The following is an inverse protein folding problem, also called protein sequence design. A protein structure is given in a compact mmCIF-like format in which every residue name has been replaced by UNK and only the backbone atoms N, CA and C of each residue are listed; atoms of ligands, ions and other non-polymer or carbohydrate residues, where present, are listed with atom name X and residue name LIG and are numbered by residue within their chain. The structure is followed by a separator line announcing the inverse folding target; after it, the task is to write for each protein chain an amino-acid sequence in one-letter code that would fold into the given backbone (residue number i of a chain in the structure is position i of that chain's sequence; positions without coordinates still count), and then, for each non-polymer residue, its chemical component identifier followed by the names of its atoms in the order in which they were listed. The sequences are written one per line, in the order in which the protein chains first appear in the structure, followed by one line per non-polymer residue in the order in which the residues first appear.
data_IF_381807273114
#
_entry.id   IF_381807273114
#
_cell.length_a   1.000
_cell.length_b   1.000
_cell.length_c   1.000
_cell.angle_alpha   90.00
_cell.angle_beta   90.00
_cell.angle_gamma   90.00
#
_symmetry.space_group_name_H-M   'P 1'
#
loop_
_entity.id
_entity.type
_entity.pdbx_description
1 polymer ?
#
# COMPACT_ATOMS: atom_id res chain seq x y z
N UNK A 1 30.86 72.40 -18.68
CA UNK A 1 29.88 72.23 -18.33
C UNK A 1 29.08 71.40 -19.24
N UNK A 2 29.49 69.65 -19.51
CA UNK A 2 29.31 68.82 -18.47
C UNK A 2 27.48 68.71 -18.16
N UNK A 3 27.03 68.13 -18.96
CA UNK A 3 26.43 66.65 -18.59
C UNK A 3 25.81 65.86 -19.52
N UNK A 4 26.19 64.43 -19.87
CA UNK A 4 25.57 63.43 -20.31
C UNK A 4 24.36 63.25 -19.43
N UNK A 5 23.11 62.79 -19.76
CA UNK A 5 22.04 61.17 -19.32
C UNK A 5 21.85 60.40 -20.47
N UNK A 6 22.20 59.67 -20.79
CA UNK A 6 21.83 58.58 -22.12
C UNK A 6 21.36 57.46 -20.81
N UNK A 7 20.06 57.28 -21.20
CA UNK A 7 19.09 56.29 -20.74
C UNK A 7 19.91 54.64 -20.85
N UNK A 8 20.08 54.07 -19.83
CA UNK A 8 20.27 52.73 -20.17
C UNK A 8 19.43 51.31 -20.35
N UNK A 9 19.20 50.93 -21.02
CA UNK A 9 17.85 49.91 -21.31
C UNK A 9 18.93 48.45 -20.89
N UNK A 10 18.21 48.12 -19.52
CA UNK A 10 18.90 46.35 -19.22
C UNK A 10 17.48 45.47 -20.20
N UNK A 11 18.29 44.57 -20.80
CA UNK A 11 18.06 43.02 -21.37
C UNK A 11 17.72 42.43 -20.26
N UNK A 12 16.67 42.25 -19.74
CA UNK A 12 16.87 41.03 -18.19
C UNK A 12 17.12 39.70 -19.94
N UNK A 13 17.81 38.96 -19.80
CA UNK A 13 18.17 37.94 -20.45
C UNK A 13 17.25 36.53 -18.79
N UNK A 14 15.82 36.13 -19.18
CA UNK A 14 15.16 35.41 -18.56
C UNK A 14 16.40 33.71 -19.17
N UNK A 15 17.06 33.40 -17.91
CA UNK A 15 17.33 32.15 -17.84
C UNK A 15 16.32 30.83 -17.15
N UNK A 16 15.88 30.06 -18.20
CA UNK A 16 15.13 29.07 -18.47
C UNK A 16 15.68 27.97 -17.60
N UNK A 17 15.53 27.97 -15.77
CA UNK A 17 15.23 26.71 -15.45
C UNK A 17 14.98 25.32 -15.99
N UNK A 18 15.59 24.49 -16.81
CA UNK A 18 15.27 23.12 -16.79
C UNK A 18 14.93 22.40 -15.18
N UNK A 19 14.09 22.16 -14.77
CA UNK A 19 13.75 21.12 -13.24
C UNK A 19 14.78 19.96 -13.52
N UNK A 20 15.62 19.83 -13.11
CA UNK A 20 16.51 18.90 -12.38
C UNK A 20 15.73 17.37 -11.90
N UNK A 21 15.05 16.62 -12.68
CA UNK A 21 14.20 15.42 -12.12
C UNK A 21 15.58 14.86 -11.09
N UNK A 22 15.48 15.26 -9.49
CA UNK A 22 15.82 14.44 -8.83
C UNK A 22 15.88 13.06 -9.01
N UNK A 23 16.54 12.15 -9.28
CA UNK A 23 16.68 10.94 -9.05
C UNK A 23 15.80 10.21 -7.83
N UNK A 24 15.06 9.22 -7.60
CA UNK A 24 14.28 8.43 -6.42
C UNK A 24 15.44 7.85 -6.06
N UNK A 25 16.22 8.42 -5.38
CA UNK A 25 17.40 7.52 -4.55
C UNK A 25 16.63 6.06 -4.03
N UNK A 26 16.90 4.69 -4.54
CA UNK A 26 16.79 3.66 -4.22
C UNK A 26 17.79 3.87 -2.42
N UNK A 27 16.83 2.95 -1.42
CA UNK A 27 17.58 2.90 -0.39
C UNK A 27 17.95 1.40 -0.56
N UNK A 28 19.21 1.03 -0.05
CA UNK A 28 19.75 -0.27 -0.46
C UNK A 28 18.95 -1.45 0.61
N UNK A 29 18.58 -2.22 0.28
CA UNK A 29 17.51 -3.24 1.26
C UNK A 29 18.47 -4.07 2.47
N UNK A 30 18.19 -3.32 3.66
CA UNK A 30 19.03 -4.37 4.88
C UNK A 30 18.31 -5.54 4.69
N UNK A 31 18.87 -6.84 5.09
CA UNK A 31 18.84 -8.27 4.77
C UNK A 31 18.26 -8.12 6.51
N UNK A 32 17.13 -8.63 6.84
CA UNK A 32 16.50 -8.95 8.06
C UNK A 32 17.76 -9.92 8.98
N UNK A 33 17.88 -9.46 9.82
CA UNK A 33 18.67 -11.14 11.29
C UNK A 33 18.14 -12.14 11.21
N UNK A 34 18.31 -13.11 11.20
CA UNK A 34 18.05 -14.34 11.64
C UNK A 34 17.14 -14.26 12.82
N UNK A 35 17.35 -13.93 13.89
CA UNK A 35 16.79 -13.80 14.82
C UNK A 35 15.23 -13.24 14.72
N UNK A 36 15.43 -11.84 13.63
CA UNK A 36 13.84 -10.91 13.32
C UNK A 36 13.12 -12.07 12.75
N UNK A 37 13.66 -12.53 11.30
CA UNK A 37 13.00 -13.46 10.92
C UNK A 37 12.26 -14.62 11.65
N UNK A 38 12.75 -15.38 12.43
CA UNK A 38 12.34 -16.18 13.35
C UNK A 38 10.99 -15.66 14.43
N UNK A 39 11.69 -14.39 14.73
CA UNK A 39 10.66 -13.94 15.27
C UNK A 39 9.12 -14.04 15.14
N UNK A 40 9.00 -12.77 13.64
CA UNK A 40 8.24 -13.11 12.76
C UNK A 40 7.55 -14.35 12.60
N UNK A 41 8.25 -15.42 12.45
CA UNK A 41 7.36 -16.67 12.20
C UNK A 41 6.88 -17.29 13.55
N UNK A 42 7.44 -16.90 14.50
CA UNK A 42 6.88 -17.15 15.93
C UNK A 42 5.87 -16.45 16.34
N UNK A 43 5.61 -15.34 15.92
CA UNK A 43 4.25 -14.26 16.05
C UNK A 43 3.44 -15.23 15.65
N UNK A 44 3.63 -15.68 14.44
CA UNK A 44 2.41 -16.37 13.49
C UNK A 44 1.83 -17.19 14.11
N UNK A 45 2.88 -18.67 14.23
CA UNK A 45 2.76 -19.32 15.45
C UNK A 45 1.96 -19.20 16.45
N UNK A 46 2.00 -18.57 17.32
CA UNK A 46 1.21 -17.43 18.23
C UNK A 46 -0.01 -17.46 17.83
N UNK A 47 -0.36 -16.76 16.79
CA UNK A 47 -1.58 -16.31 16.43
C UNK A 47 -2.21 -17.45 16.09
N UNK A 48 -1.90 -18.51 15.41
CA UNK A 48 -2.80 -19.36 15.19
C UNK A 48 -2.88 -20.65 16.31
N UNK A 49 -1.77 -20.44 16.90
CA UNK A 49 -2.19 -21.31 18.07
C UNK A 49 -3.16 -21.04 19.16
N UNK A 50 -2.43 -19.99 19.88
CA UNK A 50 -2.95 -19.13 20.92
C UNK A 50 -3.78 -17.77 20.43
N UNK A 51 -3.56 -17.47 19.71
CA UNK A 51 -4.64 -16.19 19.64
C UNK A 51 -6.39 -16.43 20.19
N UNK A 52 -6.34 -15.32 20.37
CA UNK A 52 -8.21 -15.04 21.00
C UNK A 52 -9.19 -15.68 19.69
N UNK A 53 -10.26 -16.02 20.51
CA UNK A 53 -10.90 -16.75 18.72
C UNK A 53 -11.48 -15.94 17.91
N UNK A 54 -11.80 -14.93 18.16
CA UNK A 54 -12.02 -13.63 16.70
C UNK A 54 -11.07 -13.56 16.35
N UNK A 55 -9.48 -13.08 16.59
CA UNK A 55 -8.33 -12.68 16.22
C UNK A 55 -7.90 -14.06 15.11
N UNK A 56 -8.04 -15.17 15.82
CA UNK A 56 -7.94 -16.44 15.23
C UNK A 56 -8.01 -16.83 13.99
N UNK A 57 -9.69 -16.53 13.85
CA UNK A 57 -10.23 -16.63 13.01
C UNK A 57 -10.05 -15.31 11.70
N UNK A 58 -9.51 -14.53 12.07
CA UNK A 58 -9.99 -13.22 10.88
C UNK A 58 -8.40 -12.98 11.08
N UNK A 59 -7.55 -13.08 11.77
CA UNK A 59 -5.86 -13.07 11.11
C UNK A 59 -5.64 -14.85 11.01
N UNK A 60 -5.97 -15.40 11.12
CA UNK A 60 -5.78 -17.00 10.63
C UNK A 60 -6.22 -16.83 9.14
N UNK A 61 -7.34 -16.44 8.16
CA UNK A 61 -7.26 -16.18 6.97
C UNK A 61 -6.29 -14.82 6.59
N UNK A 62 -6.61 -13.68 7.04
CA UNK A 62 -5.30 -13.32 6.23
C UNK A 62 -4.08 -13.68 6.15
N UNK A 63 -3.84 -14.53 7.25
CA UNK A 63 -1.62 -14.71 6.99
C UNK A 63 -2.01 -16.33 6.21
N UNK A 64 -3.15 -16.52 6.19
CA UNK A 64 -3.23 -17.68 4.94
C UNK A 64 -3.36 -17.00 3.44
N UNK A 65 -3.95 -16.08 3.15
CA UNK A 65 -4.10 -15.11 2.10
C UNK A 65 -3.11 -14.49 2.14
N UNK A 66 -1.96 -14.19 3.01
CA UNK A 66 -0.50 -13.57 2.42
C UNK A 66 0.14 -14.81 2.36
N UNK A 67 0.21 -16.01 2.57
CA UNK A 67 1.27 -16.83 1.84
C UNK A 67 0.78 -17.51 0.73
N UNK A 68 -0.81 -17.68 0.27
CA UNK A 68 -1.00 -17.91 -1.10
C UNK A 68 -0.44 -16.98 -1.69
N UNK A 69 -0.66 -15.79 -1.68
CA UNK A 69 -0.20 -14.04 -2.70
C UNK A 69 1.29 -14.38 -2.50
N UNK A 70 1.79 -14.08 -1.34
CA UNK A 70 3.52 -14.28 -1.87
C UNK A 70 4.04 -15.41 -3.04
N UNK A 71 3.25 -17.18 -2.50
CA UNK A 71 3.58 -17.43 -3.38
C UNK A 71 3.44 -17.30 -4.65
N UNK A 72 1.97 -16.81 -5.05
CA UNK A 72 1.48 -16.65 -6.39
C UNK A 72 1.84 -14.99 -7.32
N UNK A 73 2.06 -14.12 -6.42
CA UNK A 73 2.81 -13.00 -7.05
C UNK A 73 3.55 -12.29 -6.24
N UNK A 74 4.36 -12.52 -5.36
CA UNK A 74 5.60 -12.16 -5.15
C UNK A 74 7.00 -13.72 -5.30
N UNK A 75 6.82 -14.51 -5.45
CA UNK A 75 7.65 -15.76 -5.80
C UNK A 75 7.79 -16.18 -4.75
N UNK A 76 7.40 -15.80 -3.76
CA UNK A 76 7.73 -16.48 -2.16
C UNK A 76 8.94 -15.63 -1.59
N UNK A 77 8.99 -14.06 -2.40
CA UNK A 77 10.07 -13.33 -1.77
C UNK A 77 9.76 -12.48 -0.40
N UNK A 78 8.39 -12.03 -0.24
CA UNK A 78 8.38 -11.53 1.27
C UNK A 78 8.60 -12.50 2.44
N UNK A 79 8.89 -11.80 3.32
CA UNK A 79 9.24 -12.54 4.48
C UNK A 79 7.60 -12.24 5.58
N UNK A 80 7.37 -12.73 6.57
CA UNK A 80 5.69 -12.95 7.13
C UNK A 80 5.80 -11.59 8.02
N UNK A 81 5.13 -10.58 8.01
CA UNK A 81 4.79 -9.17 8.52
C UNK A 81 4.47 -9.53 10.11
N UNK A 82 4.29 -8.53 10.95
CA UNK A 82 3.67 -8.30 12.16
C UNK A 82 2.59 -8.09 11.44
N UNK A 83 1.51 -9.08 11.51
CA UNK A 83 -0.04 -8.64 11.38
C UNK A 83 -0.61 -8.22 12.55
N UNK A 84 -1.34 -7.65 11.91
CA UNK A 84 -2.46 -6.92 13.65
C UNK A 84 -3.64 -6.52 13.03
N UNK A 85 -4.48 -6.78 13.43
CA UNK A 85 -5.97 -5.49 13.87
C UNK A 85 -5.68 -4.71 14.31
N UNK A 86 -5.98 -3.66 14.39
CA UNK A 86 -5.53 -2.44 15.13
C UNK A 86 -5.55 -1.38 14.17
N UNK A 87 -5.89 -0.08 14.13
CA UNK A 87 -6.34 1.16 13.89
C UNK A 87 -4.65 1.69 12.99
N UNK A 88 -5.24 2.35 11.99
CA UNK A 88 -3.93 2.39 11.13
C UNK A 88 -3.38 3.64 11.39
N UNK A 89 -2.40 4.55 11.11
CA UNK A 89 -2.07 5.85 11.10
C UNK A 89 -3.13 6.77 11.14
N UNK A 90 -4.28 6.73 9.92
CA UNK A 90 -5.03 7.58 10.07
C UNK A 90 -6.69 7.08 9.96
N UNK A 91 -7.70 8.07 10.76
CA UNK A 91 -9.13 7.72 10.67
C UNK A 91 -9.46 7.24 9.31
N UNK A 92 -9.42 7.31 8.28
CA UNK A 92 -9.64 7.76 6.89
C UNK A 92 -9.08 6.39 5.91
N UNK A 93 -7.80 5.92 6.51
CA UNK A 93 -7.07 4.68 6.57
C UNK A 93 -7.56 3.21 6.49
N UNK A 94 -7.68 2.13 6.06
CA UNK A 94 -8.31 0.97 6.00
C UNK A 94 -7.54 0.04 6.35
N UNK A 95 -5.85 0.11 6.49
CA UNK A 95 -4.74 -0.45 6.53
C UNK A 95 -3.27 0.15 6.15
N UNK A 96 -2.61 -0.26 6.89
CA UNK A 96 -0.92 0.30 6.39
C UNK A 96 0.00 -0.61 7.01
N UNK A 97 0.83 -0.51 5.78
CA UNK A 97 2.42 -1.19 5.94
C UNK A 97 3.59 -0.52 6.72
N UNK A 98 3.51 -0.49 7.69
CA UNK A 98 4.37 0.22 8.60
C UNK A 98 5.95 -0.15 8.35
N UNK A 99 7.07 0.54 8.02
CA UNK A 99 8.42 0.47 8.52
C UNK A 99 8.63 -0.33 9.93
N UNK A 100 8.49 0.18 10.89
CA UNK A 100 8.65 -0.33 12.32
C UNK A 100 7.75 -1.14 12.50
N UNK A 101 7.43 -2.06 13.59
CA UNK A 101 6.27 -1.97 14.85
C UNK A 101 6.73 -1.17 15.65
N UNK A 102 5.23 -0.99 16.18
CA UNK A 102 5.39 -0.74 18.12
C UNK A 102 6.32 -1.15 18.94
N UNK A 103 6.67 -2.52 18.65
CA UNK A 103 7.95 -2.83 19.49
C UNK A 103 9.04 -2.65 19.18
N UNK A 104 9.33 -1.92 17.53
CA UNK A 104 10.72 -1.85 16.56
C UNK A 104 11.00 -2.97 16.16
N UNK A 105 10.42 -4.13 15.90
CA UNK A 105 10.64 -5.00 14.44
C UNK A 105 10.09 -4.31 13.26
N UNK A 106 10.96 -4.93 12.08
CA UNK A 106 10.66 -4.30 11.06
C UNK A 106 9.41 -5.10 10.61
N UNK A 107 8.83 -4.23 9.48
CA UNK A 107 7.38 -4.55 8.73
C UNK A 107 6.46 -5.08 9.33
N UNK A 108 5.45 -4.27 9.71
CA UNK A 108 4.40 -4.78 10.06
C UNK A 108 2.95 -4.05 8.90
N UNK A 109 2.19 -5.07 9.23
CA UNK A 109 1.10 -4.42 8.23
C UNK A 109 -0.44 -4.66 9.31
N UNK A 110 -1.12 -3.16 9.61
CA UNK A 110 -2.23 -3.40 10.33
C UNK A 110 -3.52 -2.98 9.55
N UNK A 111 -4.87 -4.40 9.80
CA UNK A 111 -5.65 -3.52 9.22
C UNK A 111 -6.66 -3.11 10.17
N UNK A 112 -7.74 -2.77 9.76
CA UNK A 112 -8.36 -1.72 10.54
C UNK A 112 -9.68 -2.97 11.20
N UNK A 113 -10.09 -3.18 12.71
CA UNK A 113 -10.68 -4.60 13.11
C UNK A 113 -12.57 -3.59 12.97
N UNK A 114 -12.83 -2.32 12.46
CA UNK A 114 -14.11 -2.38 12.28
C UNK A 114 -14.38 -2.58 10.96
N UNK A 115 -13.54 -2.85 10.02
CA UNK A 115 -13.75 -3.19 8.57
C UNK A 115 -14.26 -4.85 8.81
N UNK A 116 -13.96 -5.59 9.67
CA UNK A 116 -14.32 -7.01 9.42
C UNK A 116 -15.66 -7.14 10.72
N UNK A 117 -15.82 -6.02 11.77
CA UNK A 117 -16.79 -5.48 12.71
C UNK A 117 -18.19 -5.32 11.86
N UNK A 118 -17.63 -4.58 10.84
CA UNK A 118 -18.69 -4.11 9.94
C UNK A 118 -19.23 -2.25 10.76
N UNK A 119 -18.13 -2.12 12.01
CA UNK A 119 -18.50 -0.33 12.64
C UNK A 119 -18.24 0.51 11.72
N UNK A 120 -17.07 0.15 10.86
CA UNK A 120 -16.85 1.36 9.95
C UNK A 120 -17.74 2.09 9.23
N UNK A 121 -17.64 3.54 8.79
CA UNK A 121 -19.12 4.33 7.79
C UNK A 121 -18.82 3.44 6.65
N UNK A 122 -17.88 2.77 5.98
CA UNK A 122 -18.25 2.43 4.50
C UNK A 122 -18.64 1.10 4.93
N UNK A 123 -18.37 -0.20 5.83
CA UNK A 123 -19.10 -1.25 5.83
C UNK A 123 -20.47 -1.54 6.20
N UNK A 124 -21.19 -2.42 6.12
CA UNK A 124 -22.49 -2.93 6.25
C UNK A 124 -22.11 -3.57 7.55
N UNK A 125 -23.01 -3.60 8.64
CA UNK A 125 -23.43 -4.48 9.63
C UNK A 125 -24.28 -5.40 9.35
N UNK A 126 -23.98 -6.81 9.91
CA UNK A 126 -24.90 -7.87 9.75
C UNK A 126 -24.11 -9.59 9.06
N UNK A 127 -24.61 -10.38 9.60
CA UNK A 127 -24.00 -11.79 9.41
C UNK A 127 -23.83 -11.77 7.75
N UNK A 128 -24.73 -11.41 7.26
CA UNK A 128 -25.28 -11.30 5.81
C UNK A 128 -24.20 -11.10 5.22
N UNK A 129 -23.25 -9.97 5.52
CA UNK A 129 -22.48 -9.28 5.20
C UNK A 129 -20.47 -9.67 5.59
N UNK A 130 -20.89 -10.63 6.09
CA UNK A 130 -19.35 -11.18 6.81
C UNK A 130 -18.68 -11.97 6.12
N UNK A 131 -18.75 -12.43 5.02
CA UNK A 131 -17.55 -12.58 3.60
C UNK A 131 -17.72 -12.01 2.98
N UNK A 132 -18.68 -10.62 2.29
CA UNK A 132 -18.08 -9.45 1.90
C UNK A 132 -17.38 -8.26 2.40
N UNK A 133 -17.02 -8.35 3.85
CA UNK A 133 -16.29 -7.31 4.66
C UNK A 133 -14.83 -8.22 4.70
N UNK A 134 -14.87 -9.68 4.60
CA UNK A 134 -13.84 -10.01 4.50
C UNK A 134 -13.02 -10.53 3.94
N UNK A 135 -13.51 -10.20 2.11
CA UNK A 135 -13.43 -10.32 0.81
C UNK A 135 -12.50 -8.41 0.72
N UNK A 136 -13.35 -7.49 1.26
CA UNK A 136 -12.92 -5.90 1.71
C UNK A 136 -11.47 -6.39 1.90
N UNK A 137 -11.58 -6.75 3.31
CA UNK A 137 -10.42 -7.15 4.04
C UNK A 137 -8.81 -7.98 3.76
N UNK A 138 -9.76 -8.90 2.56
CA UNK A 138 -8.77 -9.65 1.81
C UNK A 138 -7.61 -8.64 0.74
N UNK A 139 -8.65 -7.56 0.58
CA UNK A 139 -7.86 -6.86 -1.04
C UNK A 139 -7.12 -5.60 -0.07
N UNK A 140 -7.50 -5.33 1.53
CA UNK A 140 -6.63 -4.30 1.86
C UNK A 140 -5.04 -5.22 2.32
N UNK A 141 -5.76 -6.65 2.35
CA UNK A 141 -4.09 -6.85 3.36
C UNK A 141 -3.12 -6.97 1.08
N UNK A 142 -4.38 -7.46 0.26
CA UNK A 142 -3.44 -7.43 -0.93
C UNK A 142 -2.74 -6.28 -1.44
N UNK A 143 -3.22 -5.03 -1.23
CA UNK A 143 -2.58 -3.48 -1.67
C UNK A 143 -1.31 -3.75 -0.27
N UNK A 144 -1.83 -3.75 0.78
CA UNK A 144 -0.45 -3.55 2.03
C UNK A 144 0.32 -4.47 1.33
N UNK A 145 0.41 -5.68 0.56
CA UNK A 145 1.44 -6.12 0.54
C UNK A 145 2.49 -5.67 -0.52
N UNK A 146 2.22 -4.73 -1.45
CA UNK A 146 2.49 -4.14 -2.35
C UNK A 146 3.84 -2.80 -1.23
N UNK A 147 2.88 -2.65 -0.99
CA UNK A 147 4.23 -1.89 -0.19
C UNK A 147 4.89 -2.61 0.51
N UNK A 148 4.43 -3.64 1.11
CA UNK A 148 5.77 -4.93 1.86
C UNK A 148 6.95 -4.95 0.81
N UNK A 149 6.57 -5.40 -0.49
CA UNK A 149 7.49 -5.83 -1.43
C UNK A 149 8.37 -4.72 -2.13
N UNK A 150 7.76 -3.26 -1.99
CA UNK A 150 8.70 -1.79 -2.30
C UNK A 150 9.46 -2.07 -1.22
N UNK A 151 9.41 -2.36 0.36
CA UNK A 151 10.33 -2.35 0.95
C UNK A 151 11.31 -3.01 1.37
N UNK A 152 11.09 -4.46 1.10
CA UNK A 152 11.27 -5.47 1.61
C UNK A 152 12.39 -6.47 0.29
N UNK A 153 11.94 -5.84 -0.99
CA UNK A 153 12.43 -6.28 -2.48
C UNK A 153 13.20 -5.34 -3.18
N UNK A 154 12.49 -4.17 -3.63
CA UNK A 154 12.13 -3.42 -4.10
C UNK A 154 13.96 -2.31 -3.69
N UNK A 155 13.46 -2.14 -2.04
CA UNK A 155 14.43 -1.32 -1.47
C UNK A 155 14.06 0.48 -2.00
N UNK A 156 12.88 0.68 -2.75
CA UNK A 156 12.13 2.07 -2.94
C UNK A 156 10.61 2.15 -2.25
N UNK A 157 10.27 2.58 -0.99
CA UNK A 157 8.70 2.93 -0.74
C UNK A 157 8.11 4.39 -1.80
N UNK A 158 9.02 4.74 -2.75
CA UNK A 158 8.04 5.75 -3.40
C UNK A 158 7.73 6.89 -2.98
N UNK A 159 8.55 7.61 -1.79
CA UNK A 159 8.29 8.48 -0.71
C UNK A 159 7.17 10.13 -1.29
N UNK A 160 8.05 10.24 -2.73
CA UNK A 160 7.18 11.41 -3.49
C UNK A 160 5.85 10.97 -4.08
N UNK A 161 5.20 9.68 -3.58
CA UNK A 161 4.28 9.39 -4.19
C UNK A 161 3.03 8.94 -3.02
N UNK A 162 3.89 8.77 -1.77
CA UNK A 162 2.75 8.62 -0.50
C UNK A 162 3.18 7.04 -0.54
N UNK A 163 4.08 6.68 -1.39
CA UNK A 163 3.97 5.07 -1.97
C UNK A 163 3.09 4.41 -2.89
N UNK A 164 2.56 5.08 -3.69
CA UNK A 164 1.59 5.25 -4.58
C UNK A 164 2.03 5.40 -5.79
N UNK A 165 3.42 5.36 -5.74
CA UNK A 165 4.52 6.10 -7.34
C UNK A 165 4.20 4.68 -8.65
N UNK A 166 4.86 4.74 -9.54
CA UNK A 166 5.14 3.79 -10.44
C UNK A 166 5.40 2.45 -10.16
N UNK A 167 6.55 1.86 -8.94
CA UNK A 167 6.46 1.09 -9.04
C UNK A 167 5.27 0.12 -8.16
N UNK A 168 4.45 0.64 -7.53
CA UNK A 168 3.42 0.44 -6.60
C UNK A 168 1.95 0.53 -8.19
N UNK A 169 1.76 1.08 -8.65
CA UNK A 169 1.49 0.68 -9.93
C UNK A 169 1.35 -0.52 -10.79
N UNK A 170 2.67 -0.02 -11.70
CA UNK A 170 2.75 -2.10 -12.41
C UNK A 170 2.93 -2.61 -11.50
N UNK A 171 3.07 -3.12 -10.07
CA UNK A 171 3.01 -4.40 -9.37
C UNK A 171 1.41 -4.47 -9.13
N UNK A 172 0.78 -3.48 -8.95
CA UNK A 172 -0.72 -3.44 -9.17
C UNK A 172 -1.63 -3.76 -10.47
N UNK A 173 -0.71 -3.63 -11.37
CA UNK A 173 -1.62 -3.60 -12.73
C UNK A 173 -0.87 -4.98 -12.91
N UNK A 174 0.32 -5.71 -12.89
CA UNK A 174 0.58 -7.12 -12.74
C UNK A 174 -0.43 -8.09 -12.31
N UNK A 175 -0.03 -7.91 -10.92
CA UNK A 175 -1.13 -8.54 -10.41
C UNK A 175 -3.05 -8.40 -10.40
N UNK A 176 -3.61 -7.60 -10.87
CA UNK A 176 -4.63 -6.93 -11.27
C UNK A 176 -4.73 -7.77 -12.94
N UNK A 177 -3.37 -7.58 -13.56
CA UNK A 177 -3.87 -8.36 -14.77
C UNK A 177 -4.45 -9.94 -15.12
N UNK A 178 -3.54 -10.56 -13.79
CA UNK A 178 -3.87 -12.45 -12.83
C UNK A 178 -5.10 -12.01 -12.90
N UNK A 179 -5.74 -11.24 -12.34
CA UNK A 179 -7.33 -11.10 -11.75
C UNK A 179 -8.36 -11.13 -12.29
N UNK A 180 -8.12 -10.33 -13.52
CA UNK A 180 -8.92 -9.91 -14.49
C UNK A 180 -9.04 -8.48 -14.16
N UNK A 181 -8.79 -7.71 -13.39
CA UNK A 181 -9.10 -6.29 -12.99
C UNK A 181 -8.25 -5.47 -13.98
N UNK A 182 -9.43 -4.35 -14.64
CA UNK A 182 -8.84 -3.14 -14.65
C UNK A 182 -7.86 -2.57 -14.53
N UNK A 183 -6.97 -1.59 -15.79
CA UNK A 183 -5.44 -1.06 -14.83
C UNK A 183 -5.69 0.16 -14.24
N UNK A 184 -5.10 0.09 -13.24
CA UNK A 184 -4.78 1.85 -12.52
C UNK A 184 -3.90 2.75 -13.01
N UNK A 185 -3.59 3.67 -12.64
CA UNK A 185 -2.70 5.16 -12.94
C UNK A 185 -1.94 5.17 -11.66
N UNK A 186 -1.31 5.92 -11.41
CA UNK A 186 -0.23 6.40 -10.38
C UNK A 186 -0.80 7.36 -9.44
N UNK A 187 -0.78 7.89 -8.73
CA UNK A 187 -1.62 8.61 -7.49
C UNK A 187 -1.97 9.94 -7.93
N UNK A 188 -0.66 10.36 -8.28
CA UNK A 188 -0.91 11.94 -9.22
C UNK A 188 -1.03 11.43 -10.92
N UNK A 189 -2.60 12.53 -11.20
CA UNK A 189 -2.51 12.52 -12.38
C UNK A 189 -1.94 13.63 -13.37
N UNK A 190 -0.59 12.97 -13.87
CA UNK A 190 0.37 13.79 -14.72
C UNK A 190 -0.06 13.65 -15.99
N UNK A 191 0.26 11.87 -16.39
CA UNK A 191 0.06 11.49 -17.77
C UNK A 191 -1.50 11.61 -18.78
N UNK A 192 -1.63 12.43 -19.59
CA UNK A 192 -2.63 12.87 -20.40
C UNK A 192 -3.77 11.18 -20.87
N UNK A 193 -2.32 10.53 -21.18
CA UNK A 193 -3.05 9.03 -21.78
C UNK A 193 -3.58 8.27 -20.78
N UNK A 194 -3.52 8.49 -19.16
CA UNK A 194 -3.68 7.71 -18.34
C UNK A 194 -5.08 8.48 -17.64
N UNK A 195 -5.03 9.45 -18.28
CA UNK A 195 -6.20 10.22 -16.89
C UNK A 195 -7.50 9.59 -16.75
N UNK A 196 -7.86 8.88 -17.47
CA UNK A 196 -8.92 8.09 -17.69
C UNK A 196 -9.63 7.01 -16.30
N UNK A 197 -8.04 6.36 -16.45
CA UNK A 197 -7.93 5.63 -15.14
C UNK A 197 -8.12 5.59 -13.64
N UNK A 198 -8.55 4.72 -12.66
CA UNK A 198 -8.99 4.62 -11.79
C UNK A 198 -7.07 5.14 -11.06
N UNK A 199 -7.25 5.82 -10.02
CA UNK A 199 -5.94 5.80 -9.19
C UNK A 199 -5.49 4.47 -8.56
N UNK A 200 -3.54 4.10 -8.38
CA UNK A 200 -3.76 3.03 -7.95
C UNK A 200 -3.72 2.95 -6.40
N UNK A 201 -3.93 4.29 -5.32
CA UNK A 201 -4.02 4.20 -4.39
C UNK A 201 -4.98 3.77 -3.88
N UNK A 202 -6.24 3.57 -4.38
CA UNK A 202 -7.59 2.57 -4.11
C UNK A 202 -7.65 1.26 -4.75
N UNK A 203 -6.75 0.77 -5.29
CA UNK A 203 -6.51 -0.31 -5.88
C UNK A 203 -6.77 -1.26 -4.65
N UNK A 204 -6.73 -2.60 -4.71
CA UNK A 204 -7.68 -3.28 -5.58
C UNK A 204 -9.39 -2.60 -5.92
N UNK A 205 -9.88 -2.46 -5.03
CA UNK A 205 -11.36 -1.92 -4.37
C UNK A 205 -11.91 -1.15 -5.28
N UNK A 206 -11.52 -0.30 -6.28
CA UNK A 206 -12.07 0.78 -6.76
C UNK A 206 -11.87 0.08 -8.24
N UNK A 207 -11.32 -0.75 -8.44
CA UNK A 207 -11.83 -1.90 -9.58
C UNK A 207 -12.22 -3.09 -9.52
N UNK A 208 -12.65 -3.22 -8.46
CA UNK A 208 -13.38 -4.62 -8.25
C UNK A 208 -14.50 -4.52 -9.04
N UNK A 209 -15.79 -5.12 -9.33
CA UNK A 209 -16.91 -5.44 -9.44
C UNK A 209 -17.55 -5.09 -8.26
N UNK A 210 -18.75 -4.39 -8.90
CA UNK A 210 -19.59 -3.93 -7.75
C UNK A 210 -20.56 -5.18 -6.99
N UNK A 211 -20.67 -6.03 -7.48
CA UNK A 211 -20.99 -7.18 -7.07
C UNK A 211 -19.90 -7.90 -6.08
N UNK A 212 -18.51 -7.94 -6.15
CA UNK A 212 -17.48 -8.40 -5.30
C UNK A 212 -17.70 -8.72 -4.56
N UNK A 213 -17.92 -7.44 -3.55
CA UNK A 213 -17.73 -7.75 -1.91
C UNK A 213 -19.22 -7.93 -1.23
N UNK A 214 -20.15 -8.53 -2.33
CA UNK A 214 -21.28 -8.55 -1.97
C UNK A 214 -22.33 -7.83 -1.08
N UNK A 215 -22.55 -6.65 -1.84
CA UNK A 215 -23.19 -5.58 -0.56
C UNK A 215 -22.74 -5.09 0.38
N UNK A 216 -21.79 -5.44 1.16
CA UNK A 216 -20.91 -4.62 2.05
C UNK A 216 -20.11 -3.82 2.47
N UNK A 217 -19.79 -2.94 1.01
CA UNK A 217 -18.91 -1.99 0.85
C UNK A 217 -19.44 -0.91 0.24
N UNK A 218 -19.41 -0.05 0.78
CA UNK A 218 -20.19 1.14 -0.12
C UNK A 218 -19.76 2.64 -0.67
#
# INVERSE_FOLDING_TARGET
MSLLVGTHLDVLAATTRQPQKKAEQRSEVTPLAPEEIAHRKGFWEFVEAHGEPWHKQHLGRLLERWRQWNQEHYASLLIPPYMLLNEPVAPNVYGDCARLSGFGGRSQIRIRPSLLAGTHPDMRRGDDYAEGRSLFTDDVLLHEMIHQWQREVVGNPEGAYHGHGPLFRDKANEIGARLGLPRVRTMKDRAKKDKGLPSCSQWPHNVRPDEYYQGAYR
#
